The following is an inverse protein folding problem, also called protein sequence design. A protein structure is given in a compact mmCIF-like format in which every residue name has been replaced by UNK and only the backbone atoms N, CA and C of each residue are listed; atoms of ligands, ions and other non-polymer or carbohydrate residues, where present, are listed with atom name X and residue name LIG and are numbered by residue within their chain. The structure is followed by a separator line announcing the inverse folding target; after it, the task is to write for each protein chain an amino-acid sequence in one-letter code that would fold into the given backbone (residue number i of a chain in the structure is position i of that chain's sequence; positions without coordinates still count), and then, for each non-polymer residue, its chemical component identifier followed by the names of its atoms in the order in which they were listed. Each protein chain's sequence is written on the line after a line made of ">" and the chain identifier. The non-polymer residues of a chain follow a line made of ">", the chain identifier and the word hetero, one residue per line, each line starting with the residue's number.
data_IF_490712912267
#
_entry.id   IF_490712912267
#
_cell.length_a   1.000
_cell.length_b   1.000
_cell.length_c   1.000
_cell.angle_alpha   90.00
_cell.angle_beta   90.00
_cell.angle_gamma   90.00
#
_symmetry.space_group_name_H-M   'P 1'
#
loop_
_entity.id
_entity.type
_entity.pdbx_description
1 polymer ?
#
# COMPACT_ATOMS: atom_id res chain seq x y z
N UNK A 1 14.05 -9.67 -4.78
CA UNK A 1 13.82 -9.33 -3.22
C UNK A 1 13.24 -7.95 -2.76
N UNK A 2 12.74 -7.86 -2.44
CA UNK A 2 12.09 -6.58 -1.58
C UNK A 2 13.55 -5.37 -1.26
N UNK A 3 13.43 -4.37 -1.46
CA UNK A 3 14.96 -3.85 -0.99
C UNK A 3 14.57 -3.53 0.61
N UNK A 4 13.28 -3.25 0.65
CA UNK A 4 12.72 -2.72 2.46
C UNK A 4 11.93 -3.73 2.66
N UNK A 5 12.09 -3.67 3.84
CA UNK A 5 11.12 -4.68 4.65
C UNK A 5 11.05 -4.26 6.14
N UNK A 6 9.49 -3.98 6.45
CA UNK A 6 9.36 -4.33 8.06
C UNK A 6 9.86 -5.22 8.81
N UNK A 7 10.37 -5.11 9.95
CA UNK A 7 10.62 -6.60 10.66
C UNK A 7 9.94 -6.68 11.83
N UNK A 8 9.48 -5.43 12.22
CA UNK A 8 8.35 -5.24 14.08
C UNK A 8 7.71 -4.25 13.62
N UNK A 9 6.63 -4.10 14.10
CA UNK A 9 5.52 -2.58 14.58
C UNK A 9 5.52 -2.94 16.20
N UNK A 10 5.22 -2.27 16.99
CA UNK A 10 5.37 -1.69 18.30
C UNK A 10 4.11 -0.92 18.46
N UNK A 11 2.91 -0.84 19.23
CA UNK A 11 1.86 -0.47 19.30
C UNK A 11 1.94 0.07 20.83
N UNK A 12 2.17 1.57 20.94
CA UNK A 12 2.40 2.46 22.34
C UNK A 12 1.17 3.29 22.65
N UNK A 13 1.04 3.07 24.21
CA UNK A 13 -0.44 3.70 25.08
C UNK A 13 -1.54 2.96 24.35
N UNK A 14 -1.70 1.31 24.25
CA UNK A 14 -3.15 0.77 23.91
C UNK A 14 -3.31 0.11 25.03
N UNK A 15 -4.71 0.21 25.77
CA UNK A 15 -5.40 1.08 25.21
C UNK A 15 -5.60 2.12 25.62
N UNK A 16 -6.16 2.99 24.93
CA UNK A 16 -6.34 4.98 25.24
C UNK A 16 -7.32 4.94 24.58
N UNK A 17 -7.69 6.18 24.96
CA UNK A 17 -9.13 7.04 24.40
C UNK A 17 -9.18 7.36 23.26
N UNK A 18 -10.37 7.33 22.53
CA UNK A 18 -10.46 7.49 21.06
C UNK A 18 -9.78 8.77 20.25
N UNK A 19 -9.53 9.74 21.38
CA UNK A 19 -8.92 11.21 21.07
C UNK A 19 -7.45 11.11 20.68
N UNK A 20 -7.03 10.17 21.84
CA UNK A 20 -5.43 10.07 21.98
C UNK A 20 -4.36 10.26 20.88
N UNK A 21 -3.38 10.00 20.31
CA UNK A 21 -2.93 9.69 19.42
C UNK A 21 -2.50 8.58 19.31
N UNK A 22 -2.35 7.62 18.01
CA UNK A 22 -1.57 6.52 17.38
C UNK A 22 -0.02 6.75 17.96
N UNK A 23 0.15 5.66 18.42
CA UNK A 23 2.17 5.32 18.65
C UNK A 23 2.35 4.20 17.83
N UNK A 24 3.16 4.44 17.11
CA UNK A 24 3.66 3.16 16.28
C UNK A 24 5.51 3.24 16.70
N UNK A 25 6.16 2.04 17.62
CA UNK A 25 7.63 1.89 16.79
C UNK A 25 7.67 1.39 15.83
N UNK A 26 8.39 1.63 14.84
CA UNK A 26 8.36 0.84 13.44
C UNK A 26 9.71 0.48 13.12
N UNK A 27 10.20 -0.65 13.23
CA UNK A 27 11.71 -1.05 12.76
C UNK A 27 11.42 -2.01 11.55
N UNK A 28 12.44 -1.20 10.86
CA UNK A 28 12.27 -2.31 9.13
C UNK A 28 13.86 -1.94 8.90
N UNK A 29 14.06 -2.96 8.03
CA UNK A 29 15.75 -3.63 7.31
C UNK A 29 15.60 -3.27 5.95
N UNK A 30 16.98 -1.91 5.66
CA UNK A 30 16.89 -2.36 4.22
C UNK A 30 18.22 -2.33 3.70
N UNK A 31 18.01 -3.31 2.22
CA UNK A 31 19.45 -4.14 1.95
C UNK A 31 19.73 -2.98 0.76
N UNK A 32 19.32 -1.89 0.38
CA UNK A 32 19.82 -1.39 -0.74
C UNK A 32 19.88 0.24 -0.37
N UNK A 33 21.05 0.62 -1.09
CA UNK A 33 21.07 2.09 -1.02
C UNK A 33 19.52 2.67 -1.76
N UNK A 34 18.31 3.84 -1.70
CA UNK A 34 17.49 4.38 -1.99
C UNK A 34 18.00 5.59 -2.46
N UNK A 35 17.34 5.92 -4.02
CA UNK A 35 16.78 6.74 -4.47
C UNK A 35 16.26 7.87 -3.94
N UNK A 36 15.02 7.32 -3.69
CA UNK A 36 14.16 8.23 -3.40
C UNK A 36 13.75 7.66 -1.48
N UNK A 37 12.40 9.21 -0.55
CA UNK A 37 12.30 8.55 0.48
C UNK A 37 11.11 7.46 0.40
N UNK A 38 11.49 6.90 1.66
CA UNK A 38 10.07 5.86 1.89
C UNK A 38 9.11 7.02 2.77
N UNK A 39 7.51 6.22 2.13
CA UNK A 39 6.51 7.65 2.51
C UNK A 39 5.81 6.47 3.73
N UNK A 40 5.51 6.34 4.71
CA UNK A 40 5.11 5.72 5.54
C UNK A 40 3.59 6.44 5.81
N UNK A 41 2.26 6.00 6.17
CA UNK A 41 1.23 6.52 6.11
C UNK A 41 0.55 5.50 7.59
N UNK A 42 -0.54 6.15 8.40
CA UNK A 42 -1.33 6.15 9.05
C UNK A 42 -2.93 5.92 8.57
N UNK A 43 -3.52 5.01 8.56
CA UNK A 43 -4.77 5.42 7.72
C UNK A 43 -6.01 4.51 8.70
N UNK A 44 -7.20 5.69 9.08
CA UNK A 44 -8.01 4.60 9.64
C UNK A 44 -9.28 4.29 8.91
N UNK A 45 -9.47 3.71 9.22
CA UNK A 45 -10.76 3.01 8.26
C UNK A 45 -12.14 3.63 8.64
N UNK A 46 -12.69 4.18 7.99
CA UNK A 46 -13.57 5.16 8.24
C UNK A 46 -15.24 4.55 8.52
N UNK A 47 -15.66 3.48 7.27
CA UNK A 47 -16.25 2.13 7.43
C UNK A 47 -16.12 1.55 6.61
N UNK A 48 -16.37 -0.05 7.19
CA UNK A 48 -16.01 -1.12 6.11
C UNK A 48 -16.69 -1.14 4.77
N UNK A 49 -18.19 -0.72 4.52
CA UNK A 49 -18.63 -0.33 3.51
C UNK A 49 -17.97 0.13 2.44
N UNK A 50 -16.54 1.50 2.68
CA UNK A 50 -16.18 2.27 1.89
C UNK A 50 -15.24 2.81 2.07
N UNK A 51 -14.29 2.58 1.33
CA UNK A 51 -12.88 2.92 1.64
C UNK A 51 -12.68 4.81 1.16
N UNK A 52 -13.69 4.92 0.60
CA UNK A 52 -14.07 6.71 0.83
C UNK A 52 -13.95 7.69 1.87
N UNK A 53 -14.36 6.51 2.88
CA UNK A 53 -14.28 7.26 4.32
C UNK A 53 -13.11 7.11 5.10
N UNK A 54 -12.19 6.24 4.58
CA UNK A 54 -10.87 6.48 4.97
C UNK A 54 -10.05 7.44 4.97
N UNK A 55 -9.76 7.80 6.64
CA UNK A 55 -9.08 9.15 7.09
C UNK A 55 -7.47 8.61 6.83
N UNK A 56 -6.81 9.77 6.41
CA UNK A 56 -5.02 9.20 6.21
C UNK A 56 -5.00 10.56 7.78
N UNK A 57 -4.24 9.78 8.65
CA UNK A 57 -4.05 10.43 9.90
C UNK A 57 -2.81 11.33 9.74
N UNK A 58 -1.82 10.51 9.27
CA UNK A 58 -0.42 11.30 9.22
C UNK A 58 0.39 10.75 7.89
N UNK A 59 1.03 11.35 7.28
CA UNK A 59 2.05 10.57 6.32
C UNK A 59 3.55 11.30 6.56
N UNK A 60 4.47 10.76 6.66
CA UNK A 60 5.33 11.03 6.73
C UNK A 60 6.26 10.26 5.69
N UNK A 61 7.71 11.76 5.17
CA UNK A 61 9.43 10.79 4.38
C UNK A 61 10.30 10.14 4.97
N UNK A 62 10.50 9.36 4.74
CA UNK A 62 11.59 8.46 5.73
C UNK A 62 12.89 8.59 4.55
N UNK A 63 14.12 9.39 4.36
CA UNK A 63 14.96 9.53 3.57
C UNK A 63 16.00 10.75 4.31
N UNK A 64 16.94 10.58 3.67
CA UNK A 64 17.71 9.20 2.55
C UNK A 64 17.50 8.04 3.58
N UNK A 65 17.54 6.87 3.43
CA UNK A 65 17.97 5.79 4.29
C UNK A 65 18.78 4.85 4.06
N UNK A 66 19.44 4.54 5.26
CA UNK A 66 20.37 3.72 5.15
C UNK A 66 20.81 2.50 4.95
N UNK A 67 21.17 1.73 4.30
CA UNK A 67 21.23 -0.20 4.73
C UNK A 67 21.43 -0.13 6.02
N UNK A 68 20.79 -1.37 6.18
CA UNK A 68 20.52 -2.19 7.44
C UNK A 68 19.54 -1.80 8.47
N UNK A 69 19.22 -1.84 9.74
CA UNK A 69 18.37 -1.96 10.94
C UNK A 69 18.23 -0.45 10.56
N UNK A 70 17.09 -0.23 10.72
CA UNK A 70 16.52 1.04 10.63
C UNK A 70 15.30 1.13 12.03
N UNK A 71 14.74 2.41 13.04
CA UNK A 71 13.83 2.32 13.78
C UNK A 71 13.97 3.38 13.81
N UNK A 72 12.41 4.23 14.15
CA UNK A 72 11.50 5.22 14.31
C UNK A 72 10.37 4.78 15.36
N UNK A 73 10.01 6.39 15.75
CA UNK A 73 8.58 6.61 16.61
C UNK A 73 8.09 6.80 15.47
N UNK A 74 6.41 6.98 15.14
CA UNK A 74 5.60 7.37 14.04
C UNK A 74 4.38 8.04 15.01
N UNK A 75 3.76 8.44 15.76
CA UNK A 75 3.15 9.62 16.48
C UNK A 75 1.95 9.66 14.90
N UNK A 76 0.62 9.92 14.62
CA UNK A 76 -0.73 10.26 14.15
C UNK A 76 -1.59 10.50 15.05
N UNK A 77 -2.28 11.78 15.03
CA UNK A 77 -3.26 12.31 15.25
C UNK A 77 -4.41 11.54 15.34
N UNK A 78 -5.31 11.01 16.18
CA UNK A 78 -6.98 10.52 16.04
C UNK A 78 -7.69 10.58 15.15
N UNK A 79 -8.25 10.01 14.65
CA UNK A 79 -9.43 10.50 13.43
C UNK A 79 -10.41 11.69 13.35
N UNK A 80 -11.04 12.36 12.48
CA UNK A 80 -12.31 13.19 12.95
C UNK A 80 -13.12 12.04 13.41
N UNK A 81 -14.10 12.20 14.02
CA UNK A 81 -15.11 11.43 14.65
C UNK A 81 -16.50 12.13 13.77
N UNK A 82 -16.25 13.28 13.03
CA UNK A 82 -17.23 13.74 12.16
C UNK A 82 -17.70 13.74 10.77
N UNK A 83 -16.13 12.61 10.49
CA UNK A 83 -16.28 12.04 9.28
C UNK A 83 -16.62 10.33 9.18
N UNK A 84 -16.37 10.12 10.31
CA UNK A 84 -17.25 8.53 11.08
C UNK A 84 -18.95 8.39 10.49
N UNK A 85 -19.37 7.62 9.97
CA UNK A 85 -20.66 7.25 10.22
C UNK A 85 -20.69 6.93 11.53
N UNK A 86 -21.85 7.19 12.33
CA UNK A 86 -22.29 7.27 13.79
C UNK A 86 -22.51 6.15 14.12
N UNK A 87 -22.85 4.64 12.85
CA UNK A 87 -22.86 3.39 12.99
C UNK A 87 -21.38 2.71 13.01
N UNK A 88 -20.87 3.42 13.06
CA UNK A 88 -19.24 2.64 12.93
C UNK A 88 -18.20 3.07 13.98
N UNK A 89 -18.31 4.20 14.67
CA UNK A 89 -17.65 5.12 15.57
C UNK A 89 -17.41 4.02 16.48
N UNK A 90 -18.45 3.31 17.39
CA UNK A 90 -18.45 2.28 17.86
C UNK A 90 -18.62 0.60 17.73
N UNK A 91 -17.77 -0.10 18.20
CA UNK A 91 -17.59 -1.89 17.32
C UNK A 91 -16.02 -1.31 16.76
N UNK A 92 -15.69 -2.88 15.82
CA UNK A 92 -14.51 -2.93 15.72
C UNK A 92 -14.37 -2.38 14.31
N UNK A 93 -13.41 -1.57 13.94
CA UNK A 93 -12.89 -1.04 12.47
C UNK A 93 -11.33 -1.38 12.31
N UNK A 94 -10.30 -1.29 11.58
CA UNK A 94 -8.98 -1.15 11.21
C UNK A 94 -8.59 0.41 11.29
N UNK A 95 -7.29 -0.39 11.50
CA UNK A 95 -6.32 0.98 11.17
C UNK A 95 -5.06 0.18 10.41
N UNK A 96 -4.48 0.88 9.61
CA UNK A 96 -3.18 0.59 8.24
C UNK A 96 -1.88 1.50 8.39
N UNK A 97 -0.83 0.72 8.53
CA UNK A 97 0.19 1.29 8.61
C UNK A 97 0.63 0.80 7.23
N UNK A 98 1.11 1.72 5.91
CA UNK A 98 1.30 1.72 4.15
C UNK A 98 2.54 2.33 4.68
N UNK A 99 3.44 1.37 3.64
CA UNK A 99 4.53 1.96 3.33
C UNK A 99 4.96 1.72 1.84
N UNK A 100 5.15 2.87 1.19
CA UNK A 100 5.20 2.98 -0.26
C UNK A 100 6.86 3.80 -0.53
N UNK A 101 6.88 3.07 -1.89
CA UNK A 101 8.29 3.25 -2.37
C UNK A 101 7.91 4.17 -4.09
N UNK A 102 8.36 5.29 -3.92
CA UNK A 102 8.43 6.17 -5.75
C UNK A 102 6.48 6.01 -5.38
N UNK A 103 5.63 6.56 -4.54
CA UNK A 103 3.91 6.49 -4.77
C UNK A 103 3.75 4.81 -4.69
N UNK A 104 4.36 4.02 -5.35
CA UNK A 104 3.96 2.38 -4.98
C UNK A 104 4.14 1.64 -3.37
N UNK A 105 2.60 1.31 -3.16
CA UNK A 105 2.69 0.61 -1.96
C UNK A 105 3.24 -1.21 -2.30
N UNK A 106 4.41 -0.85 -1.21
CA UNK A 106 4.61 -2.59 -0.99
C UNK A 106 4.56 -3.27 0.59
N UNK A 107 4.09 -2.62 1.30
CA UNK A 107 3.66 -3.45 2.52
C UNK A 107 2.63 -2.69 3.41
N UNK A 108 1.36 -3.22 3.92
CA UNK A 108 0.30 -2.56 4.09
C UNK A 108 0.50 -4.15 5.68
N UNK A 109 0.12 -2.92 6.79
CA UNK A 109 0.34 -3.89 8.43
C UNK A 109 -1.46 -3.31 8.80
N UNK A 110 -2.32 -4.04 8.59
CA UNK A 110 -3.43 -3.50 9.46
C UNK A 110 -3.69 -4.08 10.47
N UNK A 111 -4.42 -3.15 11.87
CA UNK A 111 -4.64 -3.84 13.18
C UNK A 111 -6.09 -3.50 13.26
N UNK A 112 -6.80 -4.98 13.78
CA UNK A 112 -8.07 -4.20 14.12
C UNK A 112 -7.98 -3.75 15.18
N UNK A 113 -8.95 -2.57 15.44
CA UNK A 113 -9.34 -1.83 16.16
C UNK A 113 -10.93 -1.86 17.37
N UNK A 114 -10.69 -2.07 18.15
CA UNK A 114 -12.16 -2.21 18.87
C UNK A 114 -12.36 -1.05 19.74
N UNK A 115 -13.73 -0.03 19.42
CA UNK A 115 -13.67 1.22 20.22
C UNK A 115 -15.04 1.11 21.13
N UNK A 116 -15.17 1.26 22.26
CA UNK A 116 -16.32 0.53 23.51
C UNK A 116 -16.33 1.60 24.29
N UNK A 117 -17.51 1.98 24.63
CA UNK A 117 -17.50 3.28 25.80
C UNK A 117 -17.06 2.45 27.23
N UNK A 118 -16.28 3.22 27.86
CA UNK A 118 -15.43 3.52 28.89
C UNK A 118 -15.95 2.89 30.43
N UNK A 119 -17.45 2.35 30.53
CA UNK A 119 -18.38 2.52 31.25
C UNK A 119 -19.18 1.22 30.95
N UNK A 120 -19.65 0.05 31.79
CA UNK A 120 -20.77 -1.02 31.53
C UNK A 120 -22.10 -0.15 31.25
N UNK A 121 -22.33 1.06 32.06
CA UNK A 121 -23.61 1.42 31.78
C UNK A 121 -23.82 2.37 30.19
N UNK A 122 -23.13 2.68 29.74
CA UNK A 122 -23.12 2.90 28.35
C UNK A 122 -22.90 1.93 27.55
N UNK A 123 -22.09 0.64 27.91
CA UNK A 123 -22.21 -0.26 27.07
C UNK A 123 -23.69 -0.98 26.64
N UNK A 124 -23.96 -1.27 28.35
CA UNK A 124 -25.56 -1.64 27.98
C UNK A 124 -26.55 -0.87 27.56
N UNK A 125 -26.65 0.13 27.36
CA UNK A 125 -27.26 1.61 27.29
C UNK A 125 -26.95 2.47 26.51
N UNK A 126 -26.25 2.63 25.04
CA UNK A 126 -25.84 3.36 24.39
C UNK A 126 -26.59 4.24 23.84
N UNK A 127 -25.80 5.90 24.04
CA UNK A 127 -26.53 6.63 24.00
C UNK A 127 -27.38 6.96 22.05
N UNK A 128 -28.22 7.70 21.82
CA UNK A 128 -28.33 8.12 20.47
C UNK A 128 -27.44 8.85 19.98
N UNK A 129 -26.85 9.64 20.19
CA UNK A 129 -25.51 10.69 20.82
C UNK A 129 -24.39 10.02 20.98
N UNK A 130 -23.63 9.86 19.93
CA UNK A 130 -22.24 9.05 20.69
C UNK A 130 -21.42 11.07 21.54
N UNK A 131 -20.93 10.28 22.70
CA UNK A 131 -20.14 10.65 23.29
C UNK A 131 -18.58 10.33 22.64
N UNK A 132 -17.62 10.67 22.23
CA UNK A 132 -16.76 10.14 21.56
C UNK A 132 -15.83 10.52 23.05
N UNK A 133 -15.90 11.30 23.88
CA UNK A 133 -15.14 11.65 25.02
C UNK A 133 -14.86 10.68 25.63
N UNK A 134 -15.86 9.68 25.84
CA UNK A 134 -15.68 8.45 26.84
C UNK A 134 -16.11 6.80 25.87
N UNK A 135 -15.19 7.10 24.45
CA UNK A 135 -14.92 6.06 23.98
C UNK A 135 -13.38 5.89 24.09
N UNK A 136 -13.09 4.66 24.37
CA UNK A 136 -12.03 3.80 24.77
C UNK A 136 -12.00 2.96 23.30
N UNK A 137 -10.22 3.27 22.94
CA UNK A 137 -10.02 1.82 21.56
C UNK A 137 -8.96 1.41 22.07
N UNK A 138 -9.12 -0.31 21.50
CA UNK A 138 -8.10 -1.24 21.98
C UNK A 138 -8.02 -1.60 20.60
N UNK A 139 -6.34 -1.88 20.39
CA UNK A 139 -5.82 -2.30 18.80
C UNK A 139 -5.37 -3.55 19.64
N UNK A 140 -5.93 -4.36 18.80
CA UNK A 140 -5.25 -5.54 18.66
C UNK A 140 -4.17 -5.94 18.17
N UNK A 141 -3.06 -5.24 18.57
CA UNK A 141 -1.80 -5.30 18.38
C UNK A 141 -1.15 -6.78 18.07
N UNK A 142 -1.35 -7.98 18.91
CA UNK A 142 -1.07 -9.17 19.15
C UNK A 142 -1.35 -9.89 17.81
N UNK A 143 -2.18 -9.64 17.12
CA UNK A 143 -2.74 -10.26 15.29
C UNK A 143 -2.68 -9.55 14.52
N UNK A 144 -1.76 -8.76 13.89
CA UNK A 144 -1.59 -7.95 12.77
C UNK A 144 -1.63 -8.73 11.46
N UNK A 145 -2.68 -7.84 10.26
CA UNK A 145 -2.79 -8.58 9.22
C UNK A 145 -1.76 -7.95 8.20
N UNK A 146 -0.23 -9.16 7.25
CA UNK A 146 0.54 -8.42 6.83
C UNK A 146 0.34 -8.27 5.71
N UNK A 147 0.31 -7.62 4.60
CA UNK A 147 -0.44 -8.10 3.31
C UNK A 147 1.45 -6.94 2.67
N UNK A 148 1.94 -8.27 1.42
CA UNK A 148 3.08 -7.91 0.64
C UNK A 148 2.80 -7.61 -0.92
N UNK A 149 3.27 -6.68 -1.15
CA UNK A 149 3.48 -5.97 -2.94
C UNK A 149 4.36 -5.85 -3.47
N UNK A 150 4.59 -6.81 -4.69
CA UNK A 150 5.96 -6.88 -4.97
C UNK A 150 5.62 -5.39 -6.20
N UNK A 151 6.74 -4.70 -6.13
CA UNK A 151 7.26 -3.19 -6.83
C UNK A 151 8.69 -3.97 -7.26
N UNK A 152 8.79 -2.49 -8.55
CA UNK A 152 10.45 -2.05 -9.00
C UNK A 152 10.69 -1.31 -7.89
N UNK A 153 12.21 -1.46 -7.71
CA UNK A 153 12.85 -0.86 -7.13
C UNK A 153 14.01 0.12 -7.51
N UNK A 154 14.52 1.01 -7.25
CA UNK A 154 15.73 1.72 -8.34
C UNK A 154 17.40 0.74 -9.15
N UNK A 155 16.43 -0.25 -9.81
CA UNK A 155 16.85 -1.23 -10.92
C UNK A 155 17.05 -0.11 -12.19
N UNK A 156 18.56 -0.33 -12.32
CA UNK A 156 18.96 0.49 -13.74
C UNK A 156 18.03 -0.51 -14.96
N UNK A 157 17.04 0.51 -15.27
CA UNK A 157 16.88 0.18 -17.22
C UNK A 157 17.70 -0.73 -17.36
N UNK A 158 17.72 -2.37 -17.81
CA UNK A 158 18.30 -2.90 -18.25
C UNK A 158 18.28 -2.36 -20.04
N UNK A 159 19.14 -2.15 -20.89
CA UNK A 159 18.93 -1.82 -21.84
C UNK A 159 17.76 -2.24 -22.66
N UNK A 160 17.01 -1.79 -23.24
CA UNK A 160 15.70 -2.11 -24.14
C UNK A 160 16.59 -2.72 -25.53
N UNK A 161 16.33 -3.87 -25.55
CA UNK A 161 17.05 -4.40 -26.61
C UNK A 161 16.59 -3.78 -27.38
N UNK A 162 17.11 -3.13 -28.50
CA UNK A 162 16.57 -2.27 -29.49
C UNK A 162 16.48 -3.75 -30.69
N UNK A 163 15.32 -3.49 -31.35
CA UNK A 163 14.74 -4.51 -32.21
C UNK A 163 15.25 -4.40 -33.20
N UNK A 164 15.92 -5.20 -33.98
CA UNK A 164 16.59 -5.41 -35.17
C UNK A 164 15.59 -5.21 -36.09
N UNK A 165 15.75 -3.93 -36.25
CA UNK A 165 15.54 -3.69 -37.60
C UNK A 165 15.91 -4.43 -39.08
N UNK A 166 15.52 -5.52 -39.15
CA UNK A 166 16.11 -6.06 -40.39
C UNK A 166 15.65 -5.10 -41.42
N UNK A 167 16.88 -4.78 -42.48
CA UNK A 167 16.72 -3.78 -43.23
C UNK A 167 17.74 -4.68 -44.59
N UNK A 168 16.21 -5.13 -44.99
CA UNK A 168 16.17 -6.40 -46.41
C UNK A 168 14.98 -5.57 -47.58
N UNK A 169 15.62 -4.68 -48.06
CA UNK A 169 14.69 -4.41 -49.61
C UNK A 169 14.89 -3.85 -50.37
N UNK A 170 16.17 -4.45 -51.29
CA UNK A 170 15.67 -4.44 -52.60
C UNK A 170 16.15 -5.29 -53.61
N UNK A 171 16.31 -5.46 -54.78
CA UNK A 171 16.44 -6.03 -56.00
C UNK A 171 15.88 -7.33 -56.14
N UNK A 172 15.19 -7.88 -57.75
CA UNK A 172 14.78 -7.01 -58.79
C UNK A 172 14.07 -7.14 -59.51
N UNK A 173 12.94 -6.68 -60.43
CA UNK A 173 11.89 -7.35 -60.92
C UNK A 173 12.78 -7.73 -62.48
N UNK A 174 11.84 -8.78 -63.02
CA UNK A 174 12.03 -9.40 -64.44
C UNK A 174 12.82 -10.56 -64.14
N UNK A 175 11.82 -11.72 -64.22
CA UNK A 175 12.39 -12.57 -66.11
C UNK A 175 10.79 -13.60 -66.18
N UNK A 176 9.86 -12.87 -67.34
CA UNK A 176 9.20 -14.30 -67.71
C UNK A 176 8.87 -15.29 -67.65
N UNK A 177 7.84 -15.87 -67.44
CA UNK A 177 7.64 -16.83 -67.56
C UNK A 177 7.86 -17.98 -69.18
N UNK A 178 7.69 -19.50 -68.88
CA UNK A 178 7.59 -19.73 -70.17
C UNK A 178 6.86 -21.44 -69.68
N UNK A 179 5.57 -21.43 -69.69
CA UNK A 179 4.62 -22.69 -70.06
C UNK A 179 5.07 -23.53 -70.79
N UNK A 180 4.97 -24.83 -70.36
CA UNK A 180 4.87 -26.13 -71.11
C UNK A 180 4.08 -26.04 -72.24
N UNK A 181 3.60 -26.70 -73.27
CA UNK A 181 2.29 -27.36 -73.93
C UNK A 181 2.74 -26.82 -75.37
N UNK A 182 2.69 -28.13 -75.81
CA UNK A 182 3.14 -29.29 -77.07
C UNK A 182 1.81 -28.66 -77.89
N UNK A 183 2.54 -29.28 -79.18
CA UNK A 183 1.31 -29.15 -80.47
C UNK A 183 0.66 -28.74 -81.54
N UNK A 184 0.95 -28.68 -82.50
CA UNK A 184 -0.15 -28.43 -84.41
C UNK A 184 1.16 -27.78 -85.20
N UNK A 185 1.47 -28.73 -86.20
CA UNK A 185 0.88 -29.30 -87.21
C UNK A 185 1.61 -28.44 -88.68
N UNK A 186 2.07 -28.94 -89.50
CA UNK A 186 1.98 -29.38 -90.91
C UNK A 186 1.72 -27.66 -92.17
N UNK A 187 3.00 -27.00 -92.60
CA UNK A 187 2.82 -27.66 -94.03
C UNK A 187 4.27 -27.55 -94.62
#
# INVERSE_FOLDING_TARGET
>A
MAAVAITNVQVHGNPSYFRDPFKFEITFECNLELKHDLEFKVIYVGSAESETLDQVLDSILVGPVPVGVNRFMFEADAPDPAKIPAGDVIGVTVILLTCSYQTREFVRVGYYVNNEYDTEELKENPPEKIIVEKVKREILAEKPRVTRFNIEWDTPLAPAQAEGATDEAMTDAAREGAAVAAVGIAT
#
